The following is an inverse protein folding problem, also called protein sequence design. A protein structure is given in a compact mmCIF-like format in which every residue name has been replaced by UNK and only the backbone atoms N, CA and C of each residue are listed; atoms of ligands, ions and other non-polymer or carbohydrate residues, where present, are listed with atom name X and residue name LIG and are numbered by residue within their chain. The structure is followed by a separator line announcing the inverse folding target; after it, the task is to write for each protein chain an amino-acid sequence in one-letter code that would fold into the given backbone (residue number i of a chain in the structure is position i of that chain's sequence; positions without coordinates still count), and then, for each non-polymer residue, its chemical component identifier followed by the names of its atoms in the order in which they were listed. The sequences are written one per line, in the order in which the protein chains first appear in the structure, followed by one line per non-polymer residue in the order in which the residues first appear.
data_IF_399508443086
#
_entry.id   IF_399508443086
#
_cell.length_a   1.000
_cell.length_b   1.000
_cell.length_c   1.000
_cell.angle_alpha   90.00
_cell.angle_beta   90.00
_cell.angle_gamma   90.00
#
_symmetry.space_group_name_H-M   'P 1'
#
loop_
_entity.id
_entity.type
_entity.pdbx_description
1 polymer ?
#
# COMPACT_ATOMS: atom_id res chain seq x y z
N UNK A 1 -20.97 -8.67 -23.39
CA UNK A 1 -21.36 -6.74 -23.57
C UNK A 1 -21.25 -6.06 -22.52
N UNK A 2 -21.16 -6.86 -21.44
CA UNK A 2 -20.59 -5.97 -19.77
C UNK A 2 -19.60 -5.74 -19.85
N UNK A 3 -18.45 -6.70 -19.68
CA UNK A 3 -17.01 -6.61 -19.88
C UNK A 3 -16.57 -5.90 -20.47
N UNK A 4 -17.12 -5.78 -22.23
CA UNK A 4 -16.50 -4.96 -22.94
C UNK A 4 -16.88 -2.93 -22.45
N UNK A 5 -17.99 -3.31 -21.82
CA UNK A 5 -18.38 -1.66 -21.50
C UNK A 5 -17.32 -1.34 -20.61
N UNK A 6 -17.29 -2.63 -19.25
CA UNK A 6 -16.54 -1.75 -18.06
C UNK A 6 -14.78 -1.65 -18.52
N UNK A 7 -14.53 -2.08 -19.42
CA UNK A 7 -12.74 -1.53 -20.12
C UNK A 7 -12.76 -0.81 -21.12
N UNK A 8 -13.67 -0.62 -21.81
CA UNK A 8 -14.29 0.99 -22.51
C UNK A 8 -14.20 2.31 -22.03
N UNK A 9 -15.19 2.06 -20.89
CA UNK A 9 -15.52 3.18 -19.67
C UNK A 9 -14.27 3.55 -19.11
N UNK A 10 -13.53 2.43 -18.28
CA UNK A 10 -12.57 2.20 -17.56
C UNK A 10 -11.08 2.74 -18.58
N UNK A 11 -10.98 2.53 -19.41
CA UNK A 11 -9.73 2.93 -20.31
C UNK A 11 -10.38 4.46 -20.57
N UNK A 12 -11.63 5.19 -21.50
CA UNK A 12 -11.60 6.30 -21.67
C UNK A 12 -11.59 7.20 -20.05
N UNK A 13 -12.20 7.30 -19.28
CA UNK A 13 -12.34 7.80 -17.60
C UNK A 13 -10.75 7.99 -17.82
N UNK A 14 -9.78 6.66 -17.82
CA UNK A 14 -8.32 6.59 -17.62
C UNK A 14 -7.67 7.87 -18.40
N UNK A 15 -8.07 7.98 -19.70
CA UNK A 15 -7.35 8.81 -21.01
C UNK A 15 -7.93 10.17 -20.81
N UNK A 16 -9.41 10.35 -19.96
CA UNK A 16 -9.66 11.56 -19.75
C UNK A 16 -8.86 12.51 -18.47
N UNK A 17 -7.78 11.28 -17.76
CA UNK A 17 -7.22 12.18 -16.64
C UNK A 17 -8.26 12.08 -15.01
N UNK A 18 -9.07 11.08 -15.46
CA UNK A 18 -9.72 10.46 -13.85
C UNK A 18 -8.84 9.95 -12.96
N UNK A 19 -9.05 9.99 -11.42
CA UNK A 19 -8.24 9.01 -11.12
C UNK A 19 -8.67 7.56 -11.12
N UNK A 20 -7.57 6.69 -11.13
CA UNK A 20 -7.62 4.92 -11.60
C UNK A 20 -8.69 4.30 -10.44
N UNK A 21 -9.21 4.75 -8.95
CA UNK A 21 -9.78 4.54 -8.48
C UNK A 21 -11.20 4.93 -8.43
N UNK A 22 -11.62 6.20 -8.78
CA UNK A 22 -13.00 6.46 -9.85
C UNK A 22 -12.88 6.46 -11.31
N UNK A 23 -12.58 6.50 -11.99
CA UNK A 23 -12.65 5.58 -12.80
C UNK A 23 -12.93 3.78 -13.38
N UNK A 24 -12.12 3.24 -12.23
CA UNK A 24 -13.06 1.60 -11.75
C UNK A 24 -13.67 1.60 -11.53
N UNK A 25 -14.71 2.19 -10.53
CA UNK A 25 -15.79 2.58 -9.18
C UNK A 25 -17.17 3.15 -10.49
N UNK A 26 -16.73 4.18 -11.32
CA UNK A 26 -17.85 4.72 -11.77
C UNK A 26 -18.00 3.59 -13.12
N UNK A 27 -17.03 2.61 -13.27
CA UNK A 27 -16.71 1.64 -14.79
C UNK A 27 -17.62 0.09 -14.05
N UNK A 28 -17.58 0.39 -12.79
CA UNK A 28 -17.44 -1.11 -12.07
C UNK A 28 -19.68 -0.70 -11.72
N UNK A 29 -19.48 0.92 -11.27
CA UNK A 29 -21.24 1.04 -11.15
C UNK A 29 -22.45 0.94 -12.57
N UNK A 30 -21.72 1.25 -13.36
CA UNK A 30 -22.00 1.22 -14.59
C UNK A 30 -22.72 0.25 -15.31
N UNK A 31 -21.45 -1.15 -15.37
CA UNK A 31 -21.53 -2.17 -15.74
C UNK A 31 -22.36 -3.00 -14.91
N UNK A 32 -22.76 -2.76 -13.17
CA UNK A 32 -23.31 -3.39 -12.29
C UNK A 32 -24.89 -3.05 -12.56
N UNK A 33 -25.10 -1.62 -13.02
CA UNK A 33 -26.24 -1.05 -13.60
C UNK A 33 -27.12 -1.86 -14.63
N UNK A 34 -26.55 -1.73 -15.34
CA UNK A 34 -26.90 -2.70 -17.04
C UNK A 34 -26.63 -4.50 -17.13
N UNK A 35 -25.91 -4.65 -15.62
CA UNK A 35 -26.32 -6.17 -15.43
C UNK A 35 -27.62 -6.59 -14.83
N UNK A 36 -28.11 -6.05 -13.61
CA UNK A 36 -29.22 -5.83 -13.43
C UNK A 36 -30.84 -5.34 -13.87
N UNK A 37 -30.81 -5.00 -15.04
CA UNK A 37 -32.22 -4.69 -15.51
C UNK A 37 -33.46 -5.00 -15.78
N UNK A 38 -33.33 -6.27 -15.08
CA UNK A 38 -34.49 -6.79 -15.01
C UNK A 38 -35.02 -7.27 -13.19
N UNK A 39 -33.92 -6.85 -12.53
CA UNK A 39 -34.40 -7.00 -11.22
C UNK A 39 -34.55 -5.36 -10.64
N UNK A 40 -35.20 -5.24 -9.98
CA UNK A 40 -36.04 -3.80 -8.82
C UNK A 40 -34.83 -3.20 -8.50
N UNK A 41 -33.54 -2.31 -8.92
CA UNK A 41 -32.59 -2.06 -8.26
C UNK A 41 -31.80 -2.34 -7.09
N UNK A 42 -31.82 -3.12 -6.86
CA UNK A 42 -31.46 -4.18 -5.77
C UNK A 42 -29.62 -4.42 -5.75
N UNK A 43 -29.23 -4.59 -6.99
CA UNK A 43 -28.29 -4.65 -7.88
C UNK A 43 -27.13 -3.89 -7.61
N UNK A 44 -28.03 -2.63 -7.33
CA UNK A 44 -27.38 -1.73 -7.10
C UNK A 44 -26.64 -0.91 -5.62
N UNK A 45 -27.26 -1.93 -4.70
CA UNK A 45 -26.90 -1.67 -3.24
C UNK A 45 -25.46 -2.48 -2.87
N UNK A 46 -25.31 -3.30 -3.66
CA UNK A 46 -23.98 -3.91 -4.05
C UNK A 46 -22.76 -3.19 -3.95
N UNK A 47 -22.96 -1.70 -4.51
CA UNK A 47 -22.43 -0.27 -4.88
C UNK A 47 -21.77 0.02 -3.37
N UNK A 48 -22.78 0.84 -2.50
CA UNK A 48 -22.03 0.85 -1.62
C UNK A 48 -21.73 -0.26 -0.25
N UNK A 49 -22.14 -1.23 -0.42
CA UNK A 49 -21.54 -2.95 0.19
C UNK A 49 -20.46 -2.82 0.17
N UNK A 50 -20.13 -3.17 -1.07
CA UNK A 50 -18.72 -3.29 -1.65
C UNK A 50 -17.70 -2.31 -1.53
N UNK A 51 -18.16 -0.79 -1.43
CA UNK A 51 -16.85 0.21 -1.11
C UNK A 51 -16.81 0.32 0.21
N UNK A 52 -17.98 -0.03 1.05
CA UNK A 52 -17.37 -0.50 2.53
C UNK A 52 -16.72 -1.29 3.12
N UNK A 53 -16.90 -2.39 2.34
CA UNK A 53 -16.01 -3.64 2.53
C UNK A 53 -14.43 -3.10 1.81
N UNK A 54 -14.73 -2.52 1.03
CA UNK A 54 -12.96 -2.17 0.39
C UNK A 54 -12.35 -0.75 1.47
N UNK A 55 -13.32 -0.12 1.99
CA UNK A 55 -12.38 0.62 3.29
C UNK A 55 -12.40 0.00 4.69
N UNK A 56 -13.13 -0.77 4.71
CA UNK A 56 -12.91 -2.34 6.16
C UNK A 56 -12.03 -2.99 6.33
N UNK A 57 -10.93 -2.94 5.06
CA UNK A 57 -9.78 -3.86 4.83
C UNK A 57 -9.02 -3.47 6.28
N UNK A 58 -8.41 -4.57 6.78
CA UNK A 58 -7.29 -4.61 8.23
C UNK A 58 -6.21 -3.45 7.87
N UNK A 59 -5.55 -3.79 6.23
CA UNK A 59 -4.31 -3.48 6.35
C UNK A 59 -4.65 -1.59 6.17
N UNK A 60 -5.58 -1.01 5.80
CA UNK A 60 -5.98 0.42 5.44
C UNK A 60 -5.79 0.84 7.20
N UNK A 61 -6.74 -0.18 7.78
CA UNK A 61 -5.94 0.72 9.32
C UNK A 61 -5.17 0.29 10.17
N UNK A 62 -4.24 -0.43 9.43
CA UNK A 62 -2.65 -0.49 9.93
C UNK A 62 -1.89 0.50 9.25
N UNK A 63 -2.11 1.22 8.01
CA UNK A 63 -1.02 2.38 7.64
C UNK A 63 -0.85 3.43 9.03
N UNK A 64 -1.36 4.02 9.75
CA UNK A 64 -1.44 5.11 10.49
C UNK A 64 -0.50 4.26 11.79
N UNK A 65 -0.83 3.22 11.61
CA UNK A 65 -0.29 2.21 13.24
C UNK A 65 1.35 1.97 12.99
N UNK A 66 1.73 1.65 11.07
CA UNK A 66 2.90 1.42 10.51
C UNK A 66 3.32 2.54 10.50
N UNK A 67 3.15 3.39 10.14
CA UNK A 67 3.83 4.94 10.20
C UNK A 67 3.99 5.50 11.37
N UNK A 68 3.64 5.31 12.61
CA UNK A 68 3.38 5.14 14.17
C UNK A 68 4.42 4.59 14.76
N UNK A 69 4.63 3.10 14.42
CA UNK A 69 5.54 2.77 15.26
C UNK A 69 7.12 2.88 14.15
N UNK A 70 7.00 2.75 12.79
CA UNK A 70 7.98 3.61 12.24
C UNK A 70 8.61 4.86 13.05
N UNK A 71 8.33 6.13 13.11
CA UNK A 71 8.23 7.33 13.56
C UNK A 71 8.61 6.77 15.92
N UNK A 72 8.39 6.08 16.25
CA UNK A 72 8.71 5.70 17.48
C UNK A 72 10.10 4.62 16.97
N UNK A 73 10.54 3.94 16.15
CA UNK A 73 11.77 3.18 15.89
C UNK A 73 12.74 4.21 16.04
N UNK A 74 12.26 5.43 14.79
CA UNK A 74 13.65 6.31 14.39
C UNK A 74 13.66 7.21 15.85
N UNK A 75 12.88 7.71 16.58
CA UNK A 75 12.61 8.91 17.32
C UNK A 75 13.54 8.03 18.80
N UNK A 76 13.26 6.61 19.40
CA UNK A 76 13.80 5.62 20.01
C UNK A 76 15.23 5.41 20.00
N UNK A 77 16.11 5.85 18.74
CA UNK A 77 17.25 5.31 18.52
C UNK A 77 17.42 3.68 18.30
N UNK A 78 16.43 2.62 18.14
CA UNK A 78 16.31 1.54 17.66
C UNK A 78 16.53 1.12 16.96
N UNK A 79 16.40 2.08 15.32
CA UNK A 79 16.68 1.74 14.16
C UNK A 79 17.87 2.03 13.70
N UNK A 80 19.02 3.22 14.71
CA UNK A 80 20.29 3.57 14.40
C UNK A 80 21.05 2.33 14.97
N UNK A 81 20.72 1.85 16.16
CA UNK A 81 21.13 0.42 16.93
C UNK A 81 21.26 -0.30 16.06
N UNK A 82 20.12 -0.57 14.86
CA UNK A 82 19.98 -1.82 14.18
C UNK A 82 20.42 -1.81 12.70
N UNK A 83 20.76 -0.44 12.15
CA UNK A 83 21.57 0.12 11.12
C UNK A 83 23.21 -0.25 11.90
N UNK A 84 23.42 0.19 12.86
CA UNK A 84 24.97 0.08 13.35
C UNK A 84 25.19 -1.43 13.42
N UNK A 85 24.18 -2.68 13.90
CA UNK A 85 24.60 -3.93 13.91
C UNK A 85 24.37 -4.23 12.45
N UNK A 86 23.76 -4.03 11.91
CA UNK A 86 24.16 -4.50 10.04
C UNK A 86 25.39 -4.29 9.79
N UNK A 87 25.62 -3.07 10.03
CA UNK A 87 26.72 -2.66 9.30
C UNK A 87 28.11 -3.00 9.83
N UNK A 88 27.84 -3.58 11.12
CA UNK A 88 29.28 -4.67 11.84
C UNK A 88 29.13 -5.44 11.26
N UNK A 89 27.70 -6.38 10.88
CA UNK A 89 27.89 -7.58 9.97
C UNK A 89 28.38 -7.38 8.50
N UNK A 90 28.24 -6.82 8.08
CA UNK A 90 27.82 -6.50 6.61
C UNK A 90 29.75 -5.96 6.48
N UNK A 91 29.92 -4.79 6.88
CA UNK A 91 30.93 -4.30 7.03
C UNK A 91 31.18 -2.46 6.27
N UNK A 92 31.91 -1.81 6.21
CA UNK A 92 31.90 -0.35 6.08
C UNK A 92 32.85 -0.44 4.44
N UNK A 93 31.81 0.04 3.61
CA UNK A 93 32.64 0.18 2.25
C UNK A 93 31.63 1.28 1.04
N UNK A 94 31.89 1.71 -0.36
CA UNK A 94 31.29 2.12 -1.31
C UNK A 94 30.20 1.11 -1.57
N UNK A 95 29.19 1.96 -1.69
CA UNK A 95 27.77 0.68 -2.31
C UNK A 95 27.33 -0.12 -0.85
N UNK A 96 28.15 0.00 0.17
CA UNK A 96 27.47 -0.99 1.35
C UNK A 96 25.81 -0.62 2.05
N UNK A 97 25.61 0.46 1.61
CA UNK A 97 24.46 1.29 2.09
C UNK A 97 22.99 0.05 1.32
N UNK A 98 23.04 -0.23 0.74
CA UNK A 98 22.10 -1.00 0.21
C UNK A 98 21.89 -2.23 0.41
N UNK A 99 23.01 -2.79 0.98
CA UNK A 99 23.26 -4.34 1.49
C UNK A 99 22.88 -4.03 2.98
N UNK A 100 23.24 -3.08 3.84
CA UNK A 100 22.89 -2.90 4.92
C UNK A 100 21.42 -2.53 5.35
N UNK A 101 20.70 -1.88 4.06
CA UNK A 101 19.25 -1.83 4.49
C UNK A 101 18.52 -2.84 3.75
N UNK A 102 19.07 -3.65 2.97
CA UNK A 102 18.42 -5.43 2.64
C UNK A 102 18.50 -5.93 4.03
N UNK A 103 19.83 -5.92 5.08
CA UNK A 103 20.05 -7.10 5.85
C UNK A 103 19.13 -6.30 7.60
N UNK A 104 18.92 -5.15 7.53
CA UNK A 104 17.69 -4.22 8.09
C UNK A 104 16.57 -4.71 7.98
N UNK A 105 16.20 -4.62 6.77
CA UNK A 105 14.42 -5.17 6.22
C UNK A 105 14.36 -5.95 6.38
N UNK A 106 15.65 -7.25 6.36
CA UNK A 106 15.28 -8.68 6.93
C UNK A 106 15.01 -8.97 8.27
N UNK A 107 15.42 -8.25 8.98
CA UNK A 107 15.79 -8.08 10.78
C UNK A 107 14.12 -7.66 11.03
N UNK A 108 13.92 -6.50 10.77
CA UNK A 108 12.19 -6.11 11.43
C UNK A 108 11.47 -6.59 10.74
N UNK A 109 11.23 -7.26 8.58
CA UNK A 109 10.60 -8.01 8.41
C UNK A 109 9.89 -9.06 8.94
N UNK A 110 11.14 -9.83 9.86
CA UNK A 110 11.22 -10.90 10.54
C UNK A 110 10.60 -10.81 11.55
N UNK A 111 10.62 -9.59 12.89
CA UNK A 111 9.78 -9.34 13.83
C UNK A 111 8.50 -8.85 13.37
N UNK A 112 8.06 -7.78 12.46
CA UNK A 112 7.01 -7.27 12.36
C UNK A 112 5.84 -8.46 11.48
N UNK A 113 6.52 -8.87 10.25
CA UNK A 113 5.71 -9.83 9.77
C UNK A 113 4.88 -9.17 8.83
N UNK A 114 5.41 -7.89 8.58
CA UNK A 114 4.40 -6.48 7.74
C UNK A 114 5.13 -5.78 6.94
N UNK A 115 5.48 -6.18 5.53
CA UNK A 115 5.80 -5.51 4.18
C UNK A 115 5.96 -4.19 4.28
N UNK A 116 4.72 -3.52 4.40
CA UNK A 116 4.38 -2.37 5.21
C UNK A 116 4.97 -1.15 5.87
N UNK A 117 4.88 -2.30 7.18
CA UNK A 117 5.28 -1.82 8.14
C UNK A 117 7.29 -1.99 8.34
N UNK A 118 7.36 -2.95 7.66
CA UNK A 118 8.65 -2.56 7.55
C UNK A 118 9.50 -1.25 6.31
N UNK A 119 8.24 -1.54 5.63
CA UNK A 119 8.82 -0.03 4.45
C UNK A 119 8.68 1.24 5.37
N UNK A 120 7.66 1.43 6.30
CA UNK A 120 7.60 3.05 6.97
C UNK A 120 8.81 3.07 7.71
N UNK A 121 9.17 2.11 8.18
CA UNK A 121 10.13 2.09 10.05
C UNK A 121 11.85 2.14 8.89
N UNK A 122 12.16 1.44 8.12
CA UNK A 122 13.26 1.22 7.54
C UNK A 122 13.91 2.42 6.79
N UNK A 123 12.39 2.59 6.14
CA UNK A 123 12.97 3.92 5.10
C UNK A 123 13.15 4.92 5.47
N UNK A 124 12.88 5.47 6.36
CA UNK A 124 13.10 6.85 7.02
C UNK A 124 13.97 6.84 7.54
N UNK A 125 14.56 5.34 8.24
CA UNK A 125 16.23 5.73 9.03
C UNK A 125 16.95 5.15 7.66
N UNK A 126 16.58 4.68 6.38
CA UNK A 126 17.89 4.28 5.34
C UNK A 126 17.85 5.74 4.54
N UNK A 127 16.50 6.58 4.81
CA UNK A 127 16.75 7.88 3.73
C UNK A 127 17.90 8.60 4.39
N UNK A 128 17.74 8.78 5.69
CA UNK A 128 18.17 9.99 6.65
C UNK A 128 19.88 8.90 6.68
N UNK A 129 20.13 8.34 6.43
CA UNK A 129 22.02 7.48 6.74
C UNK A 129 22.43 7.65 5.22
N UNK A 130 21.51 7.88 3.80
CA UNK A 130 21.75 8.21 2.50
C UNK A 130 22.35 9.57 2.19
N UNK A 131 21.34 10.42 3.17
CA UNK A 131 21.50 11.77 2.71
C UNK A 131 22.72 12.36 4.13
#
# INVERSE_FOLDING_TARGET
MIATLLFVAFLTLMFVGVPIGAALGLAGVAAIALANQDTQWFGLLAVPQNFYAGLGKYPLLAIPMFVLVGSIFDRSGVALRLVNFAVAIVGRGPGMLPLVAIAVAMFLGGISGSGPANAAAVGGVMIAAMS
#
